data_IF_533451980965
#
_entry.id   IF_533451980965
#
_cell.length_a   1.000
_cell.length_b   1.000
_cell.length_c   1.000
_cell.angle_alpha   90.00
_cell.angle_beta   90.00
_cell.angle_gamma   90.00
#
_symmetry.space_group_name_H-M   'P 1'
#
loop_
_entity.id
_entity.type
_entity.pdbx_description
1 polymer ?
#
# COMPACT_ATOMS: atom_id res chain seq x y z
N UNK A 1 57.40 -26.01 -21.34
CA UNK A 1 58.19 -24.94 -20.33
C UNK A 1 57.22 -24.25 -19.67
N UNK A 2 57.39 -24.64 -18.16
CA UNK A 2 58.05 -24.65 -16.82
C UNK A 2 57.73 -23.03 -16.62
N UNK A 3 57.14 -22.70 -15.71
CA UNK A 3 57.17 -22.93 -13.95
C UNK A 3 56.15 -22.16 -13.43
N UNK A 4 55.16 -22.42 -12.68
CA UNK A 4 55.73 -23.17 -11.37
C UNK A 4 56.34 -22.16 -10.31
N UNK A 5 55.36 -21.94 -9.56
CA UNK A 5 55.73 -21.74 -7.93
C UNK A 5 54.38 -21.14 -7.01
N UNK A 6 54.11 -21.07 -6.27
CA UNK A 6 54.17 -21.90 -4.37
C UNK A 6 54.35 -20.35 -3.91
N UNK A 7 53.51 -20.52 -2.81
CA UNK A 7 53.15 -21.38 -1.76
C UNK A 7 52.62 -19.95 -0.54
N UNK A 8 52.31 -20.78 0.47
CA UNK A 8 51.89 -20.48 1.74
C UNK A 8 52.30 -19.19 2.13
N UNK A 9 50.97 -18.80 2.88
CA UNK A 9 50.85 -18.80 4.83
C UNK A 9 49.65 -18.90 5.30
N UNK A 10 49.62 -20.10 6.27
CA UNK A 10 48.76 -20.22 7.24
C UNK A 10 49.73 -19.24 8.20
N UNK A 11 48.11 -18.77 9.16
CA UNK A 11 48.18 -18.46 10.44
C UNK A 11 46.95 -18.27 10.62
N UNK A 12 45.71 -19.10 11.64
CA UNK A 12 45.40 -19.38 13.04
C UNK A 12 45.87 -17.95 13.74
N UNK A 13 44.96 -17.95 14.60
CA UNK A 13 44.66 -17.81 16.16
C UNK A 13 43.53 -17.07 16.44
N UNK A 14 43.15 -17.13 17.50
CA UNK A 14 42.98 -17.78 18.52
C UNK A 14 41.77 -17.65 19.36
N UNK A 15 41.00 -19.03 19.51
CA UNK A 15 39.87 -18.71 20.62
C UNK A 15 40.20 -17.47 21.71
N UNK A 16 39.29 -17.10 22.32
CA UNK A 16 38.93 -16.65 23.78
C UNK A 16 37.90 -16.55 24.46
N UNK A 17 37.68 -17.82 24.93
CA UNK A 17 37.18 -18.00 26.40
C UNK A 17 37.12 -17.40 27.22
N UNK A 18 36.11 -16.69 28.07
CA UNK A 18 36.54 -15.94 29.26
C UNK A 18 35.50 -16.55 30.29
N UNK A 19 35.51 -17.60 30.84
CA UNK A 19 34.73 -17.92 31.79
C UNK A 19 34.90 -16.50 33.30
N UNK A 20 34.46 -16.19 33.55
CA UNK A 20 34.38 -15.77 35.46
C UNK A 20 32.97 -15.91 36.31
N UNK A 21 33.45 -16.80 37.29
CA UNK A 21 33.38 -17.22 37.92
C UNK A 21 31.63 -16.31 38.84
N UNK A 22 31.20 -16.90 39.45
CA UNK A 22 30.04 -16.95 40.46
C UNK A 22 30.62 -16.00 41.80
N UNK A 23 29.63 -14.93 41.95
CA UNK A 23 29.84 -14.56 42.97
C UNK A 23 28.65 -14.22 44.17
N UNK A 24 27.96 -15.02 45.03
CA UNK A 24 26.74 -14.76 45.38
C UNK A 24 26.93 -13.80 46.91
N UNK A 25 25.99 -12.81 46.38
CA UNK A 25 26.35 -11.50 47.80
C UNK A 25 24.45 -11.19 48.05
N UNK A 26 24.16 -12.07 48.96
CA UNK A 26 22.77 -11.48 49.67
C UNK A 26 22.55 -10.53 50.97
N UNK A 27 21.71 -9.62 50.17
CA UNK A 27 20.99 -8.41 50.81
C UNK A 27 20.03 -7.80 50.68
N UNK A 28 19.43 -8.26 51.65
CA UNK A 28 18.12 -7.56 52.37
C UNK A 28 17.57 -6.52 51.56
N UNK A 29 16.20 -6.83 51.48
CA UNK A 29 14.93 -6.33 51.43
C UNK A 29 15.33 -4.37 51.34
N UNK A 30 14.25 -4.16 50.31
CA UNK A 30 13.33 -2.40 50.60
C UNK A 30 12.60 -2.58 49.35
N UNK A 31 10.86 -3.11 49.59
CA UNK A 31 9.70 -2.80 49.10
C UNK A 31 9.41 -1.53 48.98
N UNK A 32 9.83 -0.89 47.69
CA UNK A 32 9.31 0.04 47.35
C UNK A 32 7.80 -0.18 46.04
N UNK A 33 6.42 0.30 46.91
CA UNK A 33 5.45 0.31 45.90
C UNK A 33 5.27 1.64 45.11
N UNK A 34 6.04 1.75 43.84
CA UNK A 34 5.59 2.77 43.30
C UNK A 34 4.49 2.49 42.34
N UNK A 35 3.23 2.76 42.92
CA UNK A 35 2.05 2.57 42.36
C UNK A 35 2.53 4.00 41.07
N UNK A 36 2.75 3.90 39.95
CA UNK A 36 2.77 4.37 38.48
C UNK A 36 1.38 4.22 37.87
N UNK A 37 0.64 5.25 37.88
CA UNK A 37 -1.08 4.88 37.43
C UNK A 37 -0.27 5.49 36.11
N UNK A 38 -0.27 4.47 35.38
CA UNK A 38 -0.38 4.51 33.70
C UNK A 38 -1.50 5.22 33.37
N UNK A 39 -1.66 6.63 33.33
CA UNK A 39 -2.48 7.47 32.29
C UNK A 39 -2.42 7.01 31.19
N UNK A 40 -3.25 6.43 30.51
CA UNK A 40 -3.27 5.72 29.07
C UNK A 40 -4.29 7.30 28.70
N UNK A 41 -3.35 8.30 28.28
CA UNK A 41 -4.23 8.99 27.33
C UNK A 41 -4.63 8.30 26.35
N UNK A 42 -5.98 7.87 26.27
CA UNK A 42 -6.70 7.69 25.18
C UNK A 42 -6.47 8.91 23.88
N UNK A 43 -5.39 8.72 23.65
CA UNK A 43 -5.40 9.73 22.09
C UNK A 43 -6.05 8.83 21.54
N UNK A 44 -7.06 9.37 20.99
CA UNK A 44 -8.28 8.63 20.22
C UNK A 44 -7.43 9.36 18.60
N UNK A 45 -7.01 8.19 18.11
CA UNK A 45 -6.20 8.60 16.89
C UNK A 45 -7.41 8.56 15.60
N UNK A 46 -7.49 9.85 15.40
CA UNK A 46 -8.38 9.59 14.35
C UNK A 46 -7.52 8.75 13.00
N UNK A 47 -8.06 7.38 12.67
CA UNK A 47 -7.52 6.78 12.21
C UNK A 47 -7.40 7.12 10.72
N UNK A 48 -5.92 7.12 10.71
CA UNK A 48 -5.86 8.12 9.01
C UNK A 48 -5.92 6.77 8.43
N UNK A 49 -6.96 7.22 7.20
CA UNK A 49 -7.35 5.98 6.13
C UNK A 49 -6.41 5.78 5.37
N UNK A 50 -6.63 4.50 5.16
CA UNK A 50 -5.38 3.65 4.33
C UNK A 50 -4.58 4.58 3.03
N UNK A 51 -3.59 4.70 2.84
CA UNK A 51 -2.63 5.20 1.75
C UNK A 51 -1.35 4.07 1.68
N UNK A 52 -1.69 3.82 0.38
CA UNK A 52 -0.62 3.18 -0.38
C UNK A 52 0.54 3.24 -0.23
N UNK A 53 1.42 3.24 -0.26
CA UNK A 53 3.08 3.52 0.04
C UNK A 53 3.38 2.32 -2.00
N UNK A 54 4.31 3.55 -2.42
CA UNK A 54 5.07 2.89 -3.54
C UNK A 54 5.92 3.96 -3.96
N UNK A 55 6.69 3.83 -4.59
CA UNK A 55 7.94 4.53 -5.23
C UNK A 55 7.65 4.91 -6.73
N UNK A 56 8.03 6.04 -6.93
CA UNK A 56 7.76 6.62 -8.40
C UNK A 56 7.97 6.22 -9.38
N UNK A 57 9.19 5.20 -9.10
CA UNK A 57 10.16 3.98 -9.84
C UNK A 57 8.98 2.99 -10.47
N UNK A 58 7.86 2.77 -9.58
CA UNK A 58 7.16 2.01 -9.64
C UNK A 58 5.70 2.20 -10.45
N UNK A 59 5.18 3.62 -10.65
CA UNK A 59 4.69 4.55 -11.73
C UNK A 59 5.18 3.69 -12.92
N UNK A 60 3.73 3.43 -13.85
CA UNK A 60 3.74 3.07 -15.18
C UNK A 60 2.71 4.28 -15.74
N UNK A 61 3.11 3.89 -16.97
CA UNK A 61 1.85 5.28 -17.67
C UNK A 61 1.30 4.43 -19.06
N UNK A 62 0.14 3.88 -18.84
CA UNK A 62 -0.48 3.24 -19.90
C UNK A 62 -0.81 4.64 -21.07
N UNK A 63 -1.10 3.78 -22.76
CA UNK A 63 -1.21 4.77 -23.46
C UNK A 63 -2.61 5.95 -23.28
N UNK A 64 -3.14 5.36 -22.67
CA UNK A 64 -4.17 6.59 -22.57
C UNK A 64 -3.91 8.14 -21.50
N UNK A 65 -2.37 7.79 -21.07
CA UNK A 65 -2.31 8.82 -20.00
C UNK A 65 -2.18 8.73 -18.44
N UNK A 66 -3.04 7.27 -18.16
CA UNK A 66 -3.05 7.02 -16.95
C UNK A 66 -2.10 6.48 -16.20
N UNK A 67 -1.52 6.81 -14.76
CA UNK A 67 -0.59 6.76 -14.90
C UNK A 67 -1.47 4.74 -14.33
N UNK A 68 -0.12 4.52 -13.45
CA UNK A 68 -0.59 3.48 -12.26
C UNK A 68 0.26 2.69 -11.49
N UNK A 69 0.56 1.90 -10.28
CA UNK A 69 1.21 1.48 -9.83
C UNK A 69 0.74 0.02 -8.63
N UNK A 70 1.08 -1.32 -9.06
CA UNK A 70 0.49 -2.08 -8.55
C UNK A 70 1.39 -2.38 -6.75
N UNK A 71 0.68 -1.88 -5.97
CA UNK A 71 1.22 -1.92 -4.53
C UNK A 71 1.09 -3.43 -4.12
N UNK A 72 0.12 -4.33 -4.47
CA UNK A 72 -0.26 -5.83 -3.94
C UNK A 72 -0.91 -6.06 -5.01
N UNK A 73 -0.07 -7.50 -5.84
CA UNK A 73 -0.80 -7.53 -6.95
C UNK A 73 -1.63 -9.14 -6.40
N UNK A 74 -2.66 -9.16 -6.80
CA UNK A 74 -4.20 -10.01 -6.22
C UNK A 74 -3.79 -11.34 -7.22
N UNK A 75 -3.92 -12.55 -6.15
CA UNK A 75 -4.07 -13.63 -6.50
C UNK A 75 -5.25 -14.29 -6.78
N UNK A 76 -6.20 -13.87 -6.81
CA UNK A 76 -7.47 -14.26 -6.67
C UNK A 76 -7.78 -14.07 -8.20
N UNK A 77 -9.53 -14.81 -8.31
CA UNK A 77 -10.04 -14.64 -9.58
C UNK A 77 -9.83 -12.98 -10.54
N UNK A 78 -10.18 -12.66 -11.97
CA UNK A 78 -9.87 -11.89 -12.35
C UNK A 78 -11.42 -11.15 -12.84
N UNK A 79 -11.72 -10.10 -12.43
CA UNK A 79 -13.04 -9.47 -13.16
C UNK A 79 -13.12 -9.76 -14.61
N UNK A 80 -14.50 -9.92 -15.01
CA UNK A 80 -14.65 -9.66 -16.55
C UNK A 80 -15.74 -8.75 -16.63
N UNK A 81 -16.06 -7.90 -17.62
CA UNK A 81 -16.92 -7.37 -18.13
C UNK A 81 -18.21 -7.44 -17.89
N UNK A 82 -18.82 -6.65 -17.10
CA UNK A 82 -20.34 -6.65 -16.80
C UNK A 82 -20.63 -7.27 -15.23
N UNK A 83 -19.28 -8.30 -14.74
CA UNK A 83 -19.08 -8.72 -13.88
C UNK A 83 -19.38 -7.51 -12.34
N UNK A 84 -20.41 -8.00 -11.16
CA UNK A 84 -19.87 -7.35 -10.09
C UNK A 84 -19.20 -7.26 -9.48
N UNK A 85 -18.83 -6.67 -8.76
CA UNK A 85 -17.29 -6.65 -7.94
C UNK A 85 -17.41 -5.55 -6.60
N UNK A 86 -16.62 -5.80 -5.64
CA UNK A 86 -16.33 -5.29 -4.75
C UNK A 86 -15.14 -4.81 -4.35
N UNK A 87 -15.04 -2.84 -4.26
CA UNK A 87 -13.71 -2.17 -4.11
C UNK A 87 -13.94 -1.58 -3.26
N UNK A 88 -12.86 -1.71 -2.27
CA UNK A 88 -12.41 -0.66 -1.11
C UNK A 88 -11.17 0.80 -2.02
N UNK A 89 -11.65 1.73 -1.47
CA UNK A 89 -10.91 2.86 -2.21
C UNK A 89 -10.97 4.34 -1.41
N UNK A 90 -9.71 5.08 -1.25
CA UNK A 90 -9.78 6.35 -0.77
C UNK A 90 -9.80 7.39 -2.00
N UNK A 91 -10.20 7.82 -2.70
CA UNK A 91 -9.94 9.02 -3.85
C UNK A 91 -9.30 10.47 -3.05
N UNK A 92 -8.47 11.32 -3.70
CA UNK A 92 -7.71 12.40 -3.18
C UNK A 92 -7.45 13.11 -4.79
N UNK A 93 -7.54 14.30 -4.35
CA UNK A 93 -6.73 15.29 -5.43
C UNK A 93 -5.26 15.64 -5.29
N UNK A 94 -4.85 15.84 -6.12
CA UNK A 94 -3.31 15.92 -6.19
C UNK A 94 -3.00 16.92 -4.84
N UNK A 95 -3.44 17.98 -4.12
CA UNK A 95 -2.84 18.48 -3.01
C UNK A 95 -3.37 18.00 -1.95
N UNK A 96 -3.89 16.06 -2.01
CA UNK A 96 -3.81 15.62 -0.59
C UNK A 96 -5.31 15.30 -0.59
N UNK A 97 -6.14 16.38 -0.49
CA UNK A 97 -7.40 16.39 -0.26
C UNK A 97 -8.31 14.95 -0.54
N UNK A 98 -8.71 14.39 0.73
CA UNK A 98 -9.77 13.37 0.20
C UNK A 98 -10.94 14.04 0.23
N UNK A 99 -11.79 13.31 -0.92
CA UNK A 99 -13.15 13.78 -1.53
C UNK A 99 -13.82 12.83 -1.26
N UNK A 100 -13.41 11.48 -1.05
CA UNK A 100 -14.54 9.94 -1.13
C UNK A 100 -13.43 8.90 -0.50
N UNK A 101 -14.63 7.87 0.53
CA UNK A 101 -13.86 7.18 0.69
C UNK A 101 -14.74 5.90 1.49
N UNK A 102 -14.41 4.80 0.92
CA UNK A 102 -15.50 3.44 1.23
C UNK A 102 -14.93 3.15 2.67
N UNK A 103 -13.69 3.54 3.21
CA UNK A 103 -13.48 3.23 4.48
C UNK A 103 -13.89 4.09 5.49
N UNK A 104 -14.49 5.13 5.18
CA UNK A 104 -15.07 5.88 6.07
C UNK A 104 -16.31 5.18 5.96
N UNK A 105 -17.15 5.46 5.25
CA UNK A 105 -18.64 4.61 5.50
C UNK A 105 -18.66 2.81 5.73
N UNK A 106 -17.65 2.68 5.95
CA UNK A 106 -17.27 1.43 6.44
C UNK A 106 -17.52 -0.14 5.31
N UNK A 107 -17.61 0.22 4.62
CA UNK A 107 -18.12 -0.98 3.18
C UNK A 107 -17.99 -0.47 1.94
N UNK A 108 -17.10 -2.05 1.26
CA UNK A 108 -16.71 -1.30 -0.17
C UNK A 108 -17.45 -1.39 -0.77
N UNK A 109 -17.21 -0.66 -2.08
CA UNK A 109 -18.46 -0.18 -3.53
C UNK A 109 -18.70 -1.20 -4.09
N UNK A 110 -19.87 -1.35 -4.68
CA UNK A 110 -20.23 -2.69 -4.94
C UNK A 110 -20.46 -2.04 -6.72
N UNK A 111 -20.33 -2.48 -7.44
CA UNK A 111 -20.67 -2.25 -9.20
C UNK A 111 -20.62 -2.67 -9.41
N UNK A 112 -20.83 -2.53 -11.42
CA UNK A 112 -20.91 -3.92 -12.35
C UNK A 112 -19.20 -3.34 -13.46
N UNK A 113 -18.12 -3.42 -13.43
CA UNK A 113 -16.64 -3.03 -13.96
C UNK A 113 -17.15 -2.93 -15.68
N UNK A 114 -16.19 -2.18 -16.20
CA UNK A 114 -16.36 -2.09 -17.82
C UNK A 114 -17.45 -1.58 -18.29
N UNK A 115 -18.94 -1.36 -17.27
CA UNK A 115 -20.20 -0.65 -18.19
C UNK A 115 -20.31 0.56 -18.04
N UNK A 116 -19.42 1.56 -17.61
CA UNK A 116 -19.55 2.70 -17.27
C UNK A 116 -20.12 2.98 -16.21
N UNK A 117 -20.40 2.42 -15.06
CA UNK A 117 -21.37 2.44 -13.36
C UNK A 117 -20.51 3.73 -12.83
N UNK A 118 -18.79 3.24 -12.98
CA UNK A 118 -18.04 4.17 -12.58
C UNK A 118 -17.29 5.63 -13.16
N UNK A 119 -15.80 5.94 -13.32
CA UNK A 119 -15.32 6.89 -14.46
C UNK A 119 -14.50 5.25 -15.30
N UNK A 120 -14.06 6.35 -15.86
CA UNK A 120 -13.46 5.00 -16.70
C UNK A 120 -12.20 4.62 -16.63
N UNK A 121 -11.42 5.47 -16.11
CA UNK A 121 -10.34 5.24 -15.23
C UNK A 121 -10.04 3.76 -14.19
N UNK A 122 -11.20 3.97 -13.71
CA UNK A 122 -11.82 2.74 -12.97
C UNK A 122 -11.84 1.62 -13.59
N UNK A 123 -12.94 1.95 -14.80
CA UNK A 123 -13.17 0.45 -15.46
C UNK A 123 -12.07 -0.21 -16.29
N UNK A 124 -10.72 0.98 -16.83
CA UNK A 124 -9.81 0.51 -16.97
C UNK A 124 -8.52 0.50 -16.10
N UNK A 125 -8.79 0.89 -14.95
CA UNK A 125 -7.84 0.45 -13.92
C UNK A 125 -7.59 -1.32 -13.60
N UNK A 126 -9.06 -1.39 -13.44
CA UNK A 126 -9.31 -2.84 -12.51
C UNK A 126 -9.86 -3.69 -13.72
N UNK A 127 -10.48 -3.84 -15.05
CA UNK A 127 -10.20 -4.57 -15.97
C UNK A 127 -9.09 -5.00 -16.88
N UNK A 128 -8.05 -4.08 -16.86
CA UNK A 128 -6.95 -3.98 -17.64
C UNK A 128 -7.30 -3.11 -19.43
N UNK A 129 -6.41 -2.08 -19.57
CA UNK A 129 -6.49 -2.09 -20.80
C UNK A 129 -5.04 -1.94 -21.57
N UNK A 130 -4.72 -1.42 -22.69
CA UNK A 130 -3.67 -1.37 -23.09
C UNK A 130 -2.36 -0.87 -22.86
N UNK A 131 -1.66 -1.45 -22.36
CA UNK A 131 -0.63 -0.96 -21.33
C UNK A 131 -0.43 -1.45 -20.06
N UNK A 132 -2.05 -1.77 -19.15
CA UNK A 132 -2.15 -2.37 -18.26
C UNK A 132 -2.75 -3.33 -17.98
N UNK A 133 -2.19 -4.40 -17.26
CA UNK A 133 -2.92 -5.30 -16.58
C UNK A 133 -4.15 -5.66 -15.77
N UNK A 134 -5.19 -6.26 -16.14
CA UNK A 134 -6.35 -6.46 -15.15
C UNK A 134 -5.79 -6.89 -13.43
N UNK A 135 -6.50 -6.32 -12.78
CA UNK A 135 -6.52 -6.66 -11.49
C UNK A 135 -6.97 -8.13 -11.05
N UNK A 136 -6.18 -8.37 -9.69
CA UNK A 136 -7.26 -9.97 -9.53
C UNK A 136 -7.22 -9.75 -7.94
N UNK A 137 -8.33 -10.17 -7.01
CA UNK A 137 -8.83 -10.42 -6.26
C UNK A 137 -7.94 -10.24 -5.40
N UNK A 138 -7.76 -9.47 -4.09
CA UNK A 138 -6.86 -9.47 -3.13
C UNK A 138 -5.81 -8.38 -3.46
N UNK A 139 -5.74 -7.60 -5.33
CA UNK A 139 -5.05 -6.78 -5.61
C UNK A 139 -5.03 -5.39 -4.96
N UNK A 140 -4.01 -4.43 -4.90
CA UNK A 140 -4.17 -3.17 -4.26
C UNK A 140 -3.30 -2.20 -5.23
N UNK A 141 -4.07 -1.65 -5.98
CA UNK A 141 -3.77 -0.85 -7.06
C UNK A 141 -3.65 0.61 -6.81
N UNK A 142 -2.60 1.70 -6.89
CA UNK A 142 -2.39 3.16 -7.25
C UNK A 142 -3.28 3.69 -8.63
N UNK A 143 -3.91 4.09 -8.89
CA UNK A 143 -4.32 5.15 -10.37
C UNK A 143 -4.21 6.41 -10.11
N UNK A 144 -3.81 6.62 -11.14
CA UNK A 144 -3.45 8.31 -11.25
C UNK A 144 -4.00 8.85 -12.42
N UNK A 145 -5.57 9.11 -12.45
CA UNK A 145 -6.35 9.14 -13.60
C UNK A 145 -6.44 10.60 -13.76
N UNK A 146 -6.23 11.13 -15.26
CA UNK A 146 -6.17 12.24 -15.82
C UNK A 146 -7.92 12.65 -16.43
N UNK A 147 -8.40 14.21 -16.29
CA UNK A 147 -9.40 14.48 -15.93
C UNK A 147 -9.91 13.95 -17.21
N UNK A 148 -10.02 13.49 -18.66
CA UNK A 148 -10.31 13.09 -19.97
C UNK A 148 -11.15 11.52 -19.22
N UNK A 149 -10.32 10.66 -18.54
CA UNK A 149 -10.67 9.54 -17.66
C UNK A 149 -11.56 9.59 -16.66
N UNK A 150 -11.44 10.79 -16.10
CA UNK A 150 -12.26 11.17 -14.36
C UNK A 150 -13.42 11.86 -15.05
N UNK A 151 -13.63 12.94 -14.19
CA UNK A 151 -14.90 13.46 -14.49
C UNK A 151 -14.60 15.05 -15.25
N UNK A 152 -13.67 14.91 -16.14
CA UNK A 152 -13.44 16.02 -16.88
C UNK A 152 -13.58 17.36 -16.65
N UNK A 153 -13.91 18.32 -17.49
CA UNK A 153 -14.07 19.84 -17.35
C UNK A 153 -15.05 20.47 -16.59
N UNK A 154 -15.78 19.69 -15.87
CA UNK A 154 -17.08 19.69 -15.29
C UNK A 154 -16.94 19.67 -13.86
N UNK A 155 -15.54 18.74 -13.36
CA UNK A 155 -15.89 18.30 -12.39
C UNK A 155 -16.66 16.95 -11.07
N UNK A 156 -17.14 17.52 -10.01
CA UNK A 156 -18.17 16.58 -10.14
C UNK A 156 -18.49 16.89 -8.41
N UNK A 157 -19.87 17.39 -7.87
CA UNK A 157 -20.60 17.15 -6.71
C UNK A 157 -19.62 18.59 -5.94
N UNK A 158 -19.11 19.50 -6.46
CA UNK A 158 -18.39 20.88 -6.12
C UNK A 158 -17.25 20.28 -5.54
N UNK A 159 -16.78 18.96 -5.14
CA UNK A 159 -16.10 18.51 -4.14
C UNK A 159 -14.31 18.43 -5.18
N UNK A 160 -14.80 18.36 -6.49
CA UNK A 160 -13.86 17.93 -7.34
C UNK A 160 -14.10 18.86 -8.49
N UNK A 161 -12.75 20.00 -8.68
CA UNK A 161 -13.05 20.77 -9.70
C UNK A 161 -12.94 20.55 -10.61
N UNK A 162 -13.39 21.08 -11.90
CA UNK A 162 -12.84 20.76 -13.20
C UNK A 162 -11.49 20.61 -13.39
N UNK A 163 -11.39 19.38 -14.71
CA UNK A 163 -10.34 19.65 -15.12
C UNK A 163 -9.03 18.88 -13.55
N UNK A 164 -9.92 18.58 -12.81
CA UNK A 164 -8.59 17.51 -11.76
C UNK A 164 -8.45 16.25 -12.22
N UNK A 165 -7.07 16.18 -12.21
CA UNK A 165 -6.16 14.94 -11.50
C UNK A 165 -6.73 14.41 -10.80
N UNK A 166 -7.00 12.60 -10.23
CA UNK A 166 -7.49 12.14 -9.51
C UNK A 166 -6.91 11.37 -8.83
N UNK A 167 -6.20 10.64 -7.91
CA UNK A 167 -5.05 9.69 -7.06
C UNK A 167 -6.12 8.99 -6.29
N UNK A 168 -6.37 7.66 -6.67
CA UNK A 168 -7.20 6.78 -6.01
C UNK A 168 -6.36 5.72 -5.22
N UNK A 169 -6.38 5.06 -4.35
CA UNK A 169 -5.70 4.10 -3.82
C UNK A 169 -7.22 2.78 -3.63
N UNK A 170 -7.12 1.79 -4.68
CA UNK A 170 -8.04 0.90 -4.41
C UNK A 170 -7.63 -0.83 -4.79
N UNK A 171 -8.21 -1.09 -3.62
CA UNK A 171 -8.33 -2.90 -3.58
C UNK A 171 -9.72 -3.89 -3.70
N UNK A 172 -9.17 -4.48 -4.90
CA UNK A 172 -9.77 -5.50 -5.16
C UNK A 172 -10.12 -6.37 -4.14
N UNK A 173 -11.56 -6.37 -3.94
CA UNK A 173 -12.27 -7.52 -2.99
C UNK A 173 -12.65 -8.82 -3.07
N UNK A 174 -13.85 -8.78 -3.73
CA UNK A 174 -14.44 -9.90 -4.40
C UNK A 174 -14.97 -9.47 -6.03
N UNK A 175 -14.97 -10.65 -6.91
CA UNK A 175 -15.61 -10.65 -8.09
C UNK A 175 -17.01 -11.53 -7.14
N UNK A 176 -18.41 -11.07 -7.71
CA UNK A 176 -19.51 -11.50 -7.09
C UNK A 176 -19.91 -12.34 -8.68
#
# INVERSE_FOLDING_TARGET
>A
MRDENDDDDVKRNTTNTNTFRRAFVTGAASIFTASAAFFQTSSSAFAKLPEFQYEDSELRTAASGMQYADVVVGTGASPQKGQTIQAHYTGRLTNGRTFDSSYERGSPLKFKVGVRQVIQGWDDGILGAEGIEGMKVGGKRVLIIPPELGYGARGAGGVIPGNATLKFDVELVAVL
#
